data_IF_488860568212
#
_entry.id   IF_488860568212
#
_cell.length_a   1.000
_cell.length_b   1.000
_cell.length_c   1.000
_cell.angle_alpha   90.00
_cell.angle_beta   90.00
_cell.angle_gamma   90.00
#
_symmetry.space_group_name_H-M   'P 1'
#
loop_
_entity.id
_entity.type
_entity.pdbx_description
1 polymer ?
#
# COMPACT_ATOMS: atom_id res chain seq x y z
N UNK A 1 -5.49 -24.02 -7.70
CA UNK A 1 -4.82 -23.16 -7.37
C UNK A 1 -4.80 -21.78 -7.15
N UNK A 2 -5.53 -21.09 -7.05
CA UNK A 2 -5.77 -19.39 -7.60
C UNK A 2 -5.94 -18.58 -6.57
N UNK A 3 -5.60 -18.60 -5.72
CA UNK A 3 -6.15 -17.47 -4.08
C UNK A 3 -5.17 -17.00 -3.60
N UNK A 4 -3.85 -16.97 -4.20
CA UNK A 4 -2.68 -15.90 -3.47
C UNK A 4 -2.27 -14.79 -3.91
N UNK A 5 -2.73 -14.58 -5.54
CA UNK A 5 -1.96 -13.65 -6.72
C UNK A 5 -2.08 -12.15 -6.11
N UNK A 6 -3.47 -12.16 -5.66
CA UNK A 6 -3.52 -10.30 -4.84
C UNK A 6 -3.33 -9.67 -3.80
N UNK A 7 -3.35 -10.98 -2.98
CA UNK A 7 -2.62 -9.85 -1.70
C UNK A 7 -0.90 -9.81 -1.94
N UNK A 8 -0.46 -10.80 -2.36
CA UNK A 8 1.19 -10.67 -2.94
C UNK A 8 1.48 -9.67 -3.85
N UNK A 9 0.68 -9.40 -4.88
CA UNK A 9 0.53 -7.97 -5.44
C UNK A 9 0.68 -6.96 -4.61
N UNK A 10 -0.59 -7.13 -3.82
CA UNK A 10 -0.60 -5.46 -2.74
C UNK A 10 0.62 -5.30 -1.89
N UNK A 11 1.09 -5.90 -1.23
CA UNK A 11 2.30 -6.20 -0.73
C UNK A 11 3.23 -5.78 -1.34
N UNK A 12 3.66 -6.33 -2.60
CA UNK A 12 5.14 -5.68 -3.13
C UNK A 12 4.71 -4.14 -3.67
N UNK A 13 3.11 -3.80 -4.24
CA UNK A 13 2.94 -2.50 -4.66
C UNK A 13 2.82 -1.37 -3.44
N UNK A 14 2.95 -1.98 -2.09
CA UNK A 14 2.76 -1.02 -1.20
C UNK A 14 4.32 -0.36 -0.45
N UNK A 15 5.21 -2.11 -0.52
CA UNK A 15 6.66 -2.34 -0.61
C UNK A 15 7.59 -1.04 -1.36
N UNK A 16 7.02 -1.07 -2.28
CA UNK A 16 7.24 -0.08 -3.39
C UNK A 16 7.27 1.17 -2.67
N UNK A 17 5.60 1.10 -3.05
CA UNK A 17 5.54 3.19 -2.65
C UNK A 17 5.93 3.64 -1.41
N UNK A 18 6.41 2.67 -0.08
CA UNK A 18 7.17 3.37 0.86
C UNK A 18 8.55 2.96 1.00
N UNK A 19 8.98 2.22 -0.14
CA UNK A 19 10.19 2.82 -0.69
C UNK A 19 10.67 3.93 -1.46
N UNK A 20 9.51 4.45 -2.29
CA UNK A 20 9.96 5.72 -3.14
C UNK A 20 10.07 6.60 -2.02
N UNK A 21 8.98 6.51 -1.57
CA UNK A 21 8.24 7.40 -0.54
C UNK A 21 9.53 8.16 0.72
N UNK A 22 10.06 6.73 1.06
CA UNK A 22 10.93 7.13 2.02
C UNK A 22 12.43 7.46 1.29
N UNK A 23 12.34 6.93 0.31
CA UNK A 23 14.09 7.30 -0.38
C UNK A 23 13.99 8.84 -0.87
N UNK A 24 12.69 9.48 -1.56
CA UNK A 24 12.69 10.85 -2.05
C UNK A 24 12.42 12.10 -0.65
N UNK A 25 11.44 11.53 0.26
CA UNK A 25 11.27 12.59 1.46
C UNK A 25 12.25 12.62 2.83
N UNK A 26 13.27 11.29 3.18
CA UNK A 26 13.77 10.85 3.79
C UNK A 26 15.28 10.60 3.57
N UNK A 27 15.90 10.94 2.21
CA UNK A 27 16.92 10.52 1.48
C UNK A 27 17.65 9.55 1.68
N UNK A 28 16.66 8.18 1.81
CA UNK A 28 17.78 6.92 1.95
C UNK A 28 17.51 6.58 0.77
N UNK A 29 18.93 5.36 0.95
CA UNK A 29 19.33 4.79 -0.59
C UNK A 29 18.76 3.86 -0.69
N UNK A 30 19.54 2.66 0.49
CA UNK A 30 19.58 1.40 0.64
C UNK A 30 18.43 0.55 0.93
N UNK A 31 18.18 1.47 2.50
CA UNK A 31 17.24 0.78 3.55
C UNK A 31 16.36 1.96 3.68
N UNK A 32 14.94 1.11 4.51
CA UNK A 32 13.53 2.17 4.65
C UNK A 32 14.56 2.91 5.84
N UNK A 33 13.77 3.66 6.42
CA UNK A 33 14.13 4.78 7.75
C UNK A 33 13.19 3.58 9.01
N UNK A 34 13.59 4.24 9.93
CA UNK A 34 12.88 3.12 11.11
C UNK A 34 11.07 3.50 11.00
N UNK A 35 11.06 4.82 10.58
CA UNK A 35 9.38 5.24 10.30
C UNK A 35 8.76 4.35 9.32
N UNK A 36 9.69 4.30 8.47
CA UNK A 36 8.51 3.47 6.72
C UNK A 36 9.13 1.86 7.14
N UNK A 37 9.87 1.36 7.72
CA UNK A 37 10.32 0.50 8.06
C UNK A 37 9.21 -0.15 9.00
N UNK A 38 8.73 0.42 9.87
CA UNK A 38 7.68 0.32 10.37
C UNK A 38 5.97 0.82 10.20
N UNK A 39 6.32 1.29 9.67
CA UNK A 39 5.04 1.73 8.47
C UNK A 39 4.48 0.27 7.26
N UNK A 40 5.76 -0.18 6.75
CA UNK A 40 5.98 -1.23 6.11
C UNK A 40 5.37 -2.98 6.77
N UNK A 41 6.14 -3.12 7.60
CA UNK A 41 6.01 -3.91 8.76
C UNK A 41 4.19 -4.11 9.14
N UNK A 42 3.40 -2.98 9.63
CA UNK A 42 2.62 -2.45 9.94
C UNK A 42 1.47 -2.99 8.93
N UNK A 43 1.83 -2.46 7.61
CA UNK A 43 0.66 -2.90 6.29
C UNK A 43 0.63 -4.10 6.02
N UNK A 44 2.06 -5.18 5.85
CA UNK A 44 2.01 -6.22 5.65
C UNK A 44 1.20 -6.70 6.37
N UNK A 45 1.25 -7.06 8.21
CA UNK A 45 0.85 -7.44 8.91
C UNK A 45 -0.89 -7.18 8.94
N UNK A 46 -1.39 -5.96 8.60
CA UNK A 46 -2.64 -6.26 8.25
C UNK A 46 -3.10 -6.67 7.00
N UNK A 47 -1.99 -7.05 5.71
CA UNK A 47 -2.67 -7.33 4.39
C UNK A 47 -2.78 -8.91 5.23
N UNK A 48 -1.91 -9.54 5.54
CA UNK A 48 -1.78 -11.25 5.74
C UNK A 48 -2.93 -11.72 6.82
N UNK A 49 -3.12 -10.46 7.47
CA UNK A 49 -4.33 -10.98 8.90
C UNK A 49 -5.77 -10.86 8.05
N UNK A 50 -6.27 -10.16 6.90
CA UNK A 50 -7.13 -9.37 6.29
C UNK A 50 -8.30 -10.78 6.06
N UNK A 51 -9.28 -10.50 6.78
CA UNK A 51 -10.71 -10.98 7.26
C UNK A 51 -11.48 -11.21 5.53
N UNK A 52 -10.85 -10.23 4.85
CA UNK A 52 -11.37 -10.52 3.40
C UNK A 52 -10.79 -10.75 1.95
N UNK A 53 -9.25 -10.96 2.52
CA UNK A 53 -8.37 -12.11 1.99
C UNK A 53 -8.28 -10.78 0.69
N UNK A 54 -8.66 -12.13 -0.34
CA UNK A 54 -8.68 -11.61 -2.17
C UNK A 54 -9.47 -10.95 -2.65
N UNK A 55 -11.05 -11.65 -1.70
CA UNK A 55 -12.07 -10.51 -1.78
C UNK A 55 -12.31 -9.48 -1.59
N UNK A 56 -11.33 -8.75 -0.92
CA UNK A 56 -11.10 -7.33 -0.64
C UNK A 56 -11.87 -6.60 -1.39
N UNK A 57 -12.21 -5.27 -1.21
CA UNK A 57 -12.64 -4.21 -2.69
C UNK A 57 -11.14 -3.35 -2.34
N UNK A 58 -10.99 -2.33 -1.95
CA UNK A 58 -9.61 -1.41 -1.65
C UNK A 58 -9.42 -1.41 0.08
N UNK A 59 -8.18 -0.87 0.20
CA UNK A 59 -8.21 -0.65 1.73
C UNK A 59 -9.25 0.66 2.16
N UNK A 60 -9.60 1.60 1.11
CA UNK A 60 -9.66 2.95 1.42
C UNK A 60 -11.32 2.77 1.09
N UNK A 61 -11.81 1.95 1.08
CA UNK A 61 -13.24 1.35 1.66
C UNK A 61 -14.15 0.24 2.11
N UNK A 62 -12.80 -0.19 2.39
CA UNK A 62 -13.12 -1.30 3.45
C UNK A 62 -13.91 -1.09 4.51
N UNK A 63 -14.87 -1.72 4.55
CA UNK A 63 -16.28 -1.95 5.78
C UNK A 63 -15.82 -1.54 7.36
N UNK A 64 -14.17 -2.31 7.14
CA UNK A 64 -13.60 -2.99 8.70
C UNK A 64 -12.66 -1.66 9.26
N UNK A 65 -12.76 -0.54 9.91
CA UNK A 65 -11.55 0.09 10.50
C UNK A 65 -10.46 -0.94 11.37
N UNK A 66 -9.47 -1.58 10.34
CA UNK A 66 -8.50 -1.83 10.71
C UNK A 66 -7.39 -1.78 11.08
N UNK A 67 -6.88 -0.44 10.51
CA UNK A 67 -5.98 0.40 10.96
C UNK A 67 -5.90 1.58 11.89
N UNK A 68 -4.63 1.22 12.94
CA UNK A 68 -5.01 2.66 13.49
C UNK A 68 -4.85 3.93 12.93
N UNK A 69 -5.40 4.98 13.26
CA UNK A 69 -5.29 6.53 12.63
C UNK A 69 -3.77 7.00 12.06
N UNK A 70 -2.96 6.80 13.29
CA UNK A 70 -2.02 7.42 13.05
C UNK A 70 -1.23 6.84 12.05
N UNK A 71 -1.13 4.84 11.89
CA UNK A 71 -0.73 4.67 10.76
C UNK A 71 -1.56 4.83 9.26
N UNK A 72 -2.75 4.92 9.32
CA UNK A 72 -3.86 5.35 8.27
C UNK A 72 -3.42 6.70 7.79
N UNK A 73 -2.92 7.46 8.45
CA UNK A 73 -2.56 8.85 8.15
C UNK A 73 -1.36 8.53 7.39
N UNK A 74 -0.18 7.88 8.06
CA UNK A 74 0.75 7.91 7.18
C UNK A 74 1.42 7.06 6.00
N UNK A 75 0.00 6.00 5.65
CA UNK A 75 -0.03 5.63 4.52
C UNK A 75 -0.54 6.24 3.52
N UNK A 76 -1.91 7.00 3.99
CA UNK A 76 -2.49 7.86 3.14
C UNK A 76 -1.32 9.07 2.63
N UNK A 77 -0.16 9.30 3.14
CA UNK A 77 0.49 10.22 2.75
C UNK A 77 1.09 9.97 1.41
N UNK A 78 2.14 8.42 2.27
CA UNK A 78 2.78 7.44 1.24
C UNK A 78 1.69 7.53 0.02
N UNK A 79 0.26 6.82 0.21
CA UNK A 79 -0.33 6.73 -1.19
C UNK A 79 -0.79 8.06 -1.93
N UNK A 80 -0.42 8.87 -1.47
CA UNK A 80 -0.52 10.52 -2.52
C UNK A 80 0.38 10.88 -3.19
N UNK A 81 1.65 10.54 -2.57
CA UNK A 81 2.85 10.99 -2.87
C UNK A 81 3.51 10.15 -4.35
N UNK A 82 3.46 8.47 -3.86
CA UNK A 82 3.70 7.21 -4.34
C UNK A 82 2.77 6.80 -5.33
N UNK A 83 1.22 7.39 -5.57
CA UNK A 83 0.22 7.23 -6.38
C UNK A 83 0.52 7.09 -7.43
N UNK A 84 0.26 8.64 -7.68
CA UNK A 84 0.47 9.16 -9.09
C UNK A 84 1.89 9.25 -9.64
N UNK A 85 2.82 8.28 -9.11
CA UNK A 85 4.44 8.25 -9.32
C UNK A 85 4.04 6.71 -9.79
N UNK A 86 3.17 5.79 -9.39
CA UNK A 86 2.97 4.29 -9.99
C UNK A 86 2.48 4.23 -10.69
N UNK A 87 1.80 5.22 -11.49
CA UNK A 87 1.02 5.27 -12.99
C UNK A 87 2.00 5.16 -13.88
N UNK A 88 2.76 5.35 -13.61
CA UNK A 88 4.25 4.83 -14.75
C UNK A 88 5.18 3.44 -14.73
N UNK A 89 4.72 2.72 -13.41
CA UNK A 89 5.40 1.45 -12.97
C UNK A 89 3.72 0.17 -13.71
N UNK A 90 3.12 0.73 -12.89
CA UNK A 90 1.82 -0.40 -13.30
C UNK A 90 0.16 0.42 -13.71
N UNK A 91 0.58 0.88 -14.99
CA UNK A 91 -0.96 1.52 -15.54
C UNK A 91 -2.44 0.63 -15.13
N UNK A 92 -2.32 -0.20 -15.33
CA UNK A 92 -3.54 -1.51 -15.32
C UNK A 92 -4.15 -0.79 -13.99
N UNK A 93 -3.40 -1.06 -13.07
CA UNK A 93 -3.67 -0.77 -12.08
C UNK A 93 -4.23 0.30 -11.25
N UNK A 94 -3.67 1.42 -11.72
CA UNK A 94 -3.61 3.23 -11.91
C UNK A 94 -5.11 3.50 -12.33
N UNK A 95 -5.29 2.61 -13.80
CA UNK A 95 -7.09 2.99 -14.04
C UNK A 95 -7.59 2.29 -13.56
N UNK A 96 -7.65 0.94 -13.13
CA UNK A 96 -8.75 0.36 -12.45
C UNK A 96 -8.79 1.32 -10.92
N UNK A 97 -8.14 1.69 -10.36
CA UNK A 97 -7.89 2.63 -9.19
C UNK A 97 -8.48 3.35 -9.22
N UNK A 98 -8.60 4.37 -10.57
CA UNK A 98 -9.32 5.64 -10.74
C UNK A 98 -10.39 5.07 -11.22
N UNK A 99 -11.16 4.23 -11.70
CA UNK A 99 -12.48 3.93 -12.42
C UNK A 99 -13.25 3.29 -11.38
N UNK A 100 -12.69 2.35 -10.58
CA UNK A 100 -13.45 1.76 -9.26
C UNK A 100 -13.31 3.03 -8.25
N UNK A 101 -13.04 4.26 -7.97
CA UNK A 101 -13.07 5.63 -7.42
C UNK A 101 -15.06 6.11 -7.86
N UNK A 102 -15.60 5.73 -7.57
CA UNK A 102 -17.04 5.57 -7.18
C UNK A 102 -17.33 5.20 -5.71
#
# INVERSE_FOLDING_TARGET
MGGRNRIIFENKTVATMIKLYCNKIHNTKEHLCTECLELYEYTLKRLDECKFGNNKSNCGACKIHCYKNTMREKIIIVMRYSGPRMIIYHPIMAIKHLVYRK
#
